data_IF_511871176248
#
_entry.id   IF_511871176248
#
_cell.length_a   1.000
_cell.length_b   1.000
_cell.length_c   1.000
_cell.angle_alpha   90.00
_cell.angle_beta   90.00
_cell.angle_gamma   90.00
#
_symmetry.space_group_name_H-M   'P 1'
#
loop_
_entity.id
_entity.type
_entity.pdbx_description
1 polymer ?
#
# COMPACT_ATOMS: atom_id res chain seq x y z
N UNK A 1 3.18 5.58 -14.11
CA UNK A 1 3.97 4.20 -13.39
C UNK A 1 3.58 3.55 -13.50
N UNK A 2 4.10 2.39 -12.88
CA UNK A 2 3.54 0.64 -13.33
C UNK A 2 3.60 -0.22 -12.05
N UNK A 3 2.59 -0.55 -11.76
CA UNK A 3 2.55 -1.49 -10.30
C UNK A 3 3.30 -2.73 -10.97
N UNK A 4 4.66 -3.52 -9.82
CA UNK A 4 5.00 -4.71 -10.32
C UNK A 4 4.64 -5.67 -9.31
N UNK A 5 4.64 -5.17 -8.33
CA UNK A 5 4.10 -6.29 -7.11
C UNK A 5 3.46 -5.72 -6.09
N UNK A 6 2.77 -6.51 -5.38
CA UNK A 6 2.10 -6.07 -4.12
C UNK A 6 2.31 -7.54 -2.78
N UNK A 7 3.26 -7.63 -2.13
CA UNK A 7 2.72 -8.48 -1.02
C UNK A 7 2.67 -7.79 0.45
N UNK A 8 1.80 -8.46 0.65
CA UNK A 8 0.47 -8.12 1.84
C UNK A 8 1.09 -9.08 3.67
N UNK A 9 1.40 -9.14 4.23
CA UNK A 9 1.28 -10.01 5.40
C UNK A 9 0.78 -9.63 6.81
N UNK A 10 -0.57 -9.86 7.18
CA UNK A 10 -1.76 -9.27 7.91
C UNK A 10 -2.24 -8.09 7.85
N UNK A 11 -2.31 -7.76 6.72
CA UNK A 11 -3.02 -6.60 6.25
C UNK A 11 -4.81 -6.71 5.95
N UNK A 12 -5.82 -6.93 7.07
CA UNK A 12 -6.77 -6.26 6.59
C UNK A 12 -7.64 -7.91 6.11
N UNK A 13 -7.74 -8.77 4.97
CA UNK A 13 -8.61 -9.21 4.68
C UNK A 13 -7.28 -10.29 4.76
N UNK A 14 -6.53 -10.26 4.50
CA UNK A 14 -5.25 -11.24 4.05
C UNK A 14 -4.10 -11.19 5.44
N UNK A 15 -4.08 -12.55 5.47
CA UNK A 15 -2.92 -13.22 6.66
C UNK A 15 -1.48 -13.56 5.47
N UNK A 16 -1.42 -13.80 4.38
CA UNK A 16 -0.61 -13.63 3.58
C UNK A 16 -1.58 -13.45 2.18
N UNK A 17 -0.67 -12.05 1.26
CA UNK A 17 -1.08 -12.53 -0.75
C UNK A 17 0.24 -11.85 -1.10
N UNK A 18 0.58 -12.43 -2.46
CA UNK A 18 1.38 -11.97 -3.07
C UNK A 18 0.74 -12.04 -4.44
N UNK A 19 0.62 -10.18 -4.88
CA UNK A 19 -0.36 -10.15 -6.09
C UNK A 19 0.94 -9.74 -7.48
N UNK A 20 1.06 -10.34 -8.03
CA UNK A 20 1.99 -9.48 -9.62
C UNK A 20 0.90 -9.02 -10.54
N UNK A 21 1.41 -7.91 -10.63
CA UNK A 21 0.95 -6.90 -11.70
C UNK A 21 1.31 -7.08 -13.25
N UNK A 22 0.59 -7.22 -14.28
CA UNK A 22 0.99 -7.91 -15.49
C UNK A 22 0.95 -6.19 -16.30
N UNK A 23 1.41 -5.98 -17.62
CA UNK A 23 1.14 -5.12 -18.27
C UNK A 23 -0.30 -5.26 -18.69
N UNK A 24 -0.98 -4.28 -19.36
CA UNK A 24 -2.47 -3.80 -19.79
C UNK A 24 -3.66 -4.33 -18.59
N UNK A 25 -4.17 -5.06 -18.55
CA UNK A 25 -5.56 -4.71 -17.86
C UNK A 25 -5.21 -6.75 -16.95
N UNK A 26 -4.89 -5.55 -15.97
CA UNK A 26 -5.20 -6.86 -14.41
C UNK A 26 -6.87 -7.03 -13.91
N UNK A 27 -7.54 -8.09 -14.47
CA UNK A 27 -8.85 -8.13 -13.64
C UNK A 27 -8.96 -9.03 -11.92
N UNK A 28 -8.90 -8.06 -10.81
CA UNK A 28 -9.07 -8.87 -9.75
C UNK A 28 -10.78 -9.41 -9.55
N UNK A 29 -10.96 -10.63 -9.25
CA UNK A 29 -12.31 -11.26 -9.32
C UNK A 29 -12.30 -12.04 -7.99
N UNK A 30 -13.71 -11.70 -7.61
CA UNK A 30 -14.41 -12.33 -6.26
C UNK A 30 -15.28 -11.54 -5.38
N UNK A 31 -16.05 -12.50 -4.82
CA UNK A 31 -17.37 -12.53 -4.10
C UNK A 31 -17.16 -11.10 -3.39
N UNK A 32 -18.15 -10.18 -2.86
CA UNK A 32 -18.27 -9.16 -1.69
C UNK A 32 -17.79 -9.43 -0.61
N UNK A 33 -16.62 -8.50 -0.05
CA UNK A 33 -16.28 -8.81 1.35
C UNK A 33 -15.29 -9.54 1.12
N UNK A 34 -14.53 -10.26 0.03
CA UNK A 34 -13.69 -11.00 -0.34
C UNK A 34 -12.48 -10.54 -0.19
N UNK A 35 -11.92 -9.03 -0.05
CA UNK A 35 -10.96 -8.20 0.00
C UNK A 35 -10.06 -7.43 -1.11
N UNK A 36 -10.98 -7.66 -2.14
CA UNK A 36 -10.67 -6.25 -3.42
C UNK A 36 -10.80 -5.39 -3.12
N UNK A 37 -11.59 -4.51 -2.26
CA UNK A 37 -10.84 -3.17 -1.53
C UNK A 37 -9.85 -3.10 -0.98
N UNK A 38 -9.65 -4.34 -0.28
CA UNK A 38 -8.08 -4.31 0.49
C UNK A 38 -7.02 -4.31 -0.36
N UNK A 39 -6.64 -4.64 -1.30
CA UNK A 39 -5.62 -4.17 -2.22
C UNK A 39 -5.34 -3.22 -2.12
N UNK A 40 -6.85 -2.85 -2.75
CA UNK A 40 -6.57 -0.57 -3.11
C UNK A 40 -6.18 -0.11 -1.97
N UNK A 41 -6.47 -0.43 -0.57
CA UNK A 41 -6.26 0.10 0.68
C UNK A 41 -4.62 -0.19 1.02
N UNK A 42 -4.36 -1.30 0.48
CA UNK A 42 -2.58 -1.64 0.64
C UNK A 42 -1.84 -0.89 -0.22
N UNK A 43 -2.04 -0.47 -1.21
CA UNK A 43 -1.37 -0.02 -2.14
C UNK A 43 -1.15 1.49 -2.01
N UNK A 44 -2.47 2.06 -1.19
CA UNK A 44 -2.60 3.30 -0.52
C UNK A 44 -1.88 3.83 0.39
N UNK A 45 -2.00 2.89 1.29
CA UNK A 45 -1.24 3.11 2.46
C UNK A 45 0.25 2.78 2.40
N UNK A 46 0.78 1.90 1.25
CA UNK A 46 2.31 1.81 1.01
C UNK A 46 3.00 3.27 0.58
N UNK A 47 1.82 3.58 -0.34
CA UNK A 47 2.07 5.07 -1.45
C UNK A 47 2.53 6.26 0.02
N UNK A 48 1.64 6.28 0.89
CA UNK A 48 0.95 7.39 1.18
C UNK A 48 0.94 7.41 2.86
N UNK A 49 1.74 6.11 3.41
CA UNK A 49 1.47 5.62 5.26
C UNK A 49 -0.03 6.08 5.45
N UNK A 50 0.35 6.82 6.64
CA UNK A 50 -1.07 6.56 7.85
C UNK A 50 -1.80 7.90 6.86
N UNK A 51 -1.61 9.09 6.07
CA UNK A 51 -2.06 9.96 4.87
C UNK A 51 -3.34 9.30 4.47
N UNK A 52 -3.15 8.45 3.91
CA UNK A 52 -3.98 6.85 3.20
C UNK A 52 -5.07 7.06 4.20
N UNK A 53 -4.91 6.34 5.13
CA UNK A 53 -5.89 5.94 5.93
C UNK A 53 -6.76 6.76 6.90
N UNK A 54 -7.60 6.87 6.77
CA UNK A 54 -8.97 7.61 7.09
C UNK A 54 -10.03 6.73 8.49
N UNK A 55 -8.59 5.38 8.54
CA UNK A 55 -9.11 4.36 9.32
C UNK A 55 -8.16 4.41 10.26
N UNK A 56 -8.27 4.20 11.88
CA UNK A 56 -7.17 4.38 13.07
C UNK A 56 -6.32 2.69 12.51
N UNK A 57 -4.84 3.13 12.93
CA UNK A 57 -4.00 1.86 13.14
C UNK A 57 -4.89 0.44 13.50
N UNK A 58 -5.54 0.52 14.40
CA UNK A 58 -6.32 -0.30 14.84
C UNK A 58 -7.01 -1.25 13.80
N UNK A 59 -7.58 -0.97 12.74
CA UNK A 59 -8.11 -1.74 11.64
C UNK A 59 -7.46 -2.07 10.30
N UNK A 60 -5.98 -2.00 10.59
CA UNK A 60 -5.01 -2.28 9.46
C UNK A 60 -4.39 -4.22 9.80
N UNK A 61 -4.34 -4.59 10.76
CA UNK A 61 -4.04 -5.31 11.39
C UNK A 61 -5.51 -6.77 10.78
N UNK A 62 -4.67 -7.88 10.35
CA UNK A 62 -5.45 -8.94 10.04
C UNK A 62 -6.53 -9.49 11.57
N UNK A 63 -7.67 -9.77 11.51
CA UNK A 63 -8.33 -9.98 12.84
C UNK A 63 -8.17 -10.91 13.52
N UNK A 64 -7.37 -12.41 12.57
CA UNK A 64 -6.92 -13.18 12.89
C UNK A 64 -5.22 -13.63 13.19
N UNK A 65 -4.73 -12.32 13.14
CA UNK A 65 -3.37 -12.13 13.13
C UNK A 65 -3.10 -11.92 15.07
N UNK A 66 -2.24 -12.62 15.75
CA UNK A 66 -1.70 -12.98 16.94
C UNK A 66 -1.30 -11.01 17.07
N UNK A 67 -1.36 -10.94 18.41
CA UNK A 67 -0.89 -9.13 18.81
C UNK A 67 0.60 -9.12 18.57
N UNK A 68 1.48 -9.96 18.71
CA UNK A 68 2.97 -10.07 18.12
C UNK A 68 3.23 -9.83 16.65
N UNK A 69 2.54 -10.62 15.73
CA UNK A 69 2.90 -10.66 14.94
C UNK A 69 2.55 -9.16 13.84
N UNK A 70 3.76 -8.76 12.97
CA UNK A 70 3.91 -8.11 12.24
C UNK A 70 2.66 -7.68 11.34
N UNK A 71 2.47 -6.16 11.02
CA UNK A 71 1.54 -5.62 9.52
C UNK A 71 2.58 -5.52 8.26
N UNK A 72 2.85 -6.19 7.41
CA UNK A 72 3.63 -5.55 6.50
C UNK A 72 2.74 -5.45 5.10
N UNK A 73 3.14 -4.09 4.64
CA UNK A 73 3.11 -4.41 2.55
C UNK A 73 4.47 -4.23 1.95
N UNK A 74 4.46 -4.73 0.82
CA UNK A 74 5.70 -4.35 0.20
C UNK A 74 5.15 -3.95 -1.02
N UNK A 75 5.26 -2.79 -1.82
CA UNK A 75 4.86 -2.59 -2.89
C UNK A 75 6.51 -2.38 -3.75
N UNK A 76 6.50 -3.15 -4.85
CA UNK A 76 7.17 -3.06 -6.29
C UNK A 76 6.78 -2.18 -7.31
N UNK A 77 7.32 -1.38 -8.06
CA UNK A 77 6.72 -0.06 -8.91
C UNK A 77 7.91 0.37 -9.30
N UNK A 78 7.43 0.82 -10.34
CA UNK A 78 8.45 1.46 -11.69
C UNK A 78 7.63 2.98 -11.85
N UNK A 79 8.49 4.08 -11.75
CA UNK A 79 8.35 5.45 -12.13
C UNK A 79 9.46 5.76 -13.49
N UNK A 80 9.27 5.97 -14.49
CA UNK A 80 9.85 5.79 -15.90
C UNK A 80 10.38 5.30 -15.77
N UNK A 81 12.08 5.13 -15.84
CA UNK A 81 13.10 4.19 -15.49
C UNK A 81 13.72 3.73 -14.23
N UNK A 82 13.23 4.11 -13.29
CA UNK A 82 13.22 4.16 -12.10
C UNK A 82 12.35 2.24 -11.49
N UNK A 83 13.23 1.52 -10.58
CA UNK A 83 12.77 0.86 -10.41
C UNK A 83 12.26 1.70 -8.40
N UNK A 84 11.20 0.83 -7.54
CA UNK A 84 11.40 1.25 -6.73
C UNK A 84 10.55 0.24 -5.85
N UNK A 85 11.09 0.55 -4.23
CA UNK A 85 10.50 -0.85 -3.36
C UNK A 85 10.15 -0.23 -2.13
N UNK A 86 9.10 0.20 -2.02
CA UNK A 86 8.38 0.47 -0.60
C UNK A 86 7.94 -0.69 0.52
N UNK A 87 8.53 -0.17 1.33
CA UNK A 87 8.81 -1.07 2.86
C UNK A 87 7.84 -0.65 4.05
N UNK A 88 6.66 -0.56 3.94
CA UNK A 88 5.81 -0.66 5.42
C UNK A 88 5.40 -1.79 6.41
N UNK A 89 5.64 -1.18 7.40
CA UNK A 89 5.09 -2.26 8.66
C UNK A 89 5.07 -1.44 9.86
N UNK A 90 4.05 -2.49 10.84
CA UNK A 90 3.60 -2.16 12.23
C UNK A 90 3.96 -3.68 13.13
N UNK A 91 4.96 -3.33 13.92
CA UNK A 91 5.46 -4.25 14.65
C UNK A 91 5.18 -4.60 16.31
N UNK A 92 4.94 -5.41 16.99
CA UNK A 92 5.16 -5.57 18.40
C UNK A 92 3.15 -5.19 18.57
N UNK A 93 3.25 -5.16 20.12
CA UNK A 93 1.99 -4.81 20.82
C UNK A 93 1.19 -3.49 20.35
N UNK A 94 2.46 -2.47 20.45
CA UNK A 94 2.18 -1.25 20.30
C UNK A 94 1.96 -0.65 18.74
N UNK A 95 2.01 -1.55 18.02
CA UNK A 95 2.39 -0.96 16.23
C UNK A 95 2.94 -0.34 15.81
N UNK A 96 4.34 -0.33 16.51
CA UNK A 96 5.17 0.55 16.17
C UNK A 96 5.61 0.60 14.40
N UNK A 97 5.33 1.74 14.28
CA UNK A 97 5.67 2.01 12.30
C UNK A 97 7.28 2.18 12.30
N UNK A 98 7.76 1.08 11.06
CA UNK A 98 8.61 1.12 10.29
C UNK A 98 8.39 1.25 8.82
N UNK A 99 9.15 2.31 8.04
CA UNK A 99 9.11 2.09 6.53
C UNK A 99 10.18 2.12 6.15
N UNK A 100 10.26 1.50 5.00
CA UNK A 100 11.74 2.13 4.16
C UNK A 100 11.48 2.09 2.61
N UNK A 101 12.40 2.80 2.18
CA UNK A 101 12.46 3.19 0.98
C UNK A 101 13.72 3.02 -0.02
N UNK A 102 13.47 1.65 -1.28
CA UNK A 102 14.73 1.76 -1.85
C UNK A 102 14.39 2.00 -3.59
N UNK A 103 15.25 2.83 -4.09
CA UNK A 103 15.31 2.93 -5.31
C UNK A 103 16.61 2.29 -6.14
N UNK A 104 16.25 1.66 -7.04
CA UNK A 104 17.36 0.93 -7.64
C UNK A 104 18.15 0.04 -7.46
N UNK A 105 17.26 -1.00 -6.28
CA UNK A 105 17.93 -1.81 -4.96
C UNK A 105 19.02 -0.63 -3.86
N UNK A 106 18.92 0.03 -3.92
CA UNK A 106 19.86 1.04 -3.27
C UNK A 106 18.86 1.35 -1.84
N UNK A 107 18.77 1.82 -0.61
CA UNK A 107 18.02 2.12 0.43
C UNK A 107 17.92 3.78 0.34
N UNK A 108 16.90 4.21 0.29
CA UNK A 108 17.24 6.04 0.11
C UNK A 108 16.91 6.96 1.16
N UNK A 109 15.87 6.14 1.97
CA UNK A 109 15.40 6.23 2.94
C UNK A 109 14.76 5.35 4.24
N UNK A 110 15.08 5.75 5.15
CA UNK A 110 14.33 5.08 6.77
C UNK A 110 13.14 6.02 7.51
N UNK A 111 12.39 4.86 7.92
CA UNK A 111 11.45 5.53 9.44
C UNK A 111 10.35 6.54 8.15
N UNK A 112 8.97 6.40 9.01
CA UNK A 112 7.97 7.26 7.98
C UNK A 112 7.92 8.42 7.64
N UNK A 113 8.50 9.48 8.10
CA UNK A 113 8.77 10.98 7.85
C UNK A 113 9.82 11.40 6.67
N UNK A 114 10.68 10.14 6.94
CA UNK A 114 11.82 10.53 5.62
C UNK A 114 11.11 9.67 4.17
N UNK A 115 10.35 8.53 4.45
CA UNK A 115 9.91 7.73 2.85
C UNK A 115 8.85 8.75 2.64
N UNK A 116 7.96 9.40 3.61
CA UNK A 116 6.73 10.50 3.00
C UNK A 116 7.23 10.94 2.48
N UNK A 117 7.91 11.99 2.98
CA UNK A 117 8.88 13.20 2.07
C UNK A 117 9.61 12.90 0.48
N UNK A 118 10.51 11.70 0.44
CA UNK A 118 10.87 11.19 -0.30
C UNK A 118 9.67 10.42 -1.70
N UNK A 119 8.63 9.88 -1.06
CA UNK A 119 7.65 9.64 -1.96
C UNK A 119 6.83 11.01 -2.08
N UNK A 120 6.47 11.90 -1.63
CA UNK A 120 5.82 12.78 -1.90
C UNK A 120 6.61 13.73 -2.92
N UNK A 121 7.83 14.00 -2.72
CA UNK A 121 8.82 14.57 -3.75
C UNK A 121 8.66 13.75 -5.65
N UNK A 122 8.92 12.51 -5.08
CA UNK A 122 8.63 11.68 -6.68
C UNK A 122 7.74 11.39 -7.10
N UNK A 123 6.34 11.24 -6.02
CA UNK A 123 4.79 11.48 -6.81
C UNK A 123 4.60 12.43 -7.62
N UNK A 124 4.85 13.38 -6.93
CA UNK A 124 4.20 14.77 -7.16
C UNK A 124 2.88 14.60 -7.46
N UNK A 125 2.53 13.39 -6.32
CA UNK A 125 0.51 13.64 -6.70
C UNK A 125 0.26 13.46 -5.15
N UNK A 126 -1.00 14.05 -4.80
CA UNK A 126 -1.76 14.67 -3.13
C UNK A 126 -2.22 13.05 -3.25
N UNK A 127 -2.41 12.64 -2.20
CA UNK A 127 -3.43 11.12 -1.53
C UNK A 127 -4.74 11.39 -2.06
N UNK A 128 -5.31 12.87 -2.66
CA UNK A 128 -6.91 13.10 -2.57
C UNK A 128 -7.27 13.16 -4.19
N UNK A 129 -5.57 13.58 -4.85
CA UNK A 129 -5.89 13.30 -6.52
C UNK A 129 -5.38 12.33 -6.60
N UNK A 130 -5.04 11.05 -6.21
CA UNK A 130 -4.58 9.57 -5.95
C UNK A 130 -5.80 9.15 -6.43
N UNK A 131 -6.52 9.42 -5.23
CA UNK A 131 -7.57 8.69 -5.00
C UNK A 131 -8.72 8.95 -5.92
N UNK A 132 -8.77 10.31 -7.04
CA UNK A 132 -9.34 10.57 -8.07
C UNK A 132 -9.26 10.34 -9.24
N UNK A 133 -7.92 10.51 -9.66
CA UNK A 133 -7.48 9.89 -10.90
C UNK A 133 -6.68 7.96 -11.00
N UNK A 134 -6.31 7.69 -9.82
CA UNK A 134 -5.93 6.42 -10.48
C UNK A 134 -6.84 5.20 -9.59
N UNK A 135 -7.76 5.72 -8.77
CA UNK A 135 -9.29 5.11 -8.55
C UNK A 135 -10.38 5.00 -8.48
N UNK A 136 -10.80 4.94 -9.38
CA UNK A 136 -12.63 4.55 -9.11
C UNK A 136 -12.86 3.96 -8.00
N UNK A 137 -13.73 5.00 -6.98
CA UNK A 137 -14.76 3.91 -5.96
C UNK A 137 -15.60 3.42 -6.85
N UNK A 138 -16.45 1.91 -6.32
CA UNK A 138 -17.47 1.63 -6.62
C UNK A 138 -19.17 2.71 -6.70
N UNK A 139 -18.34 3.51 -5.27
CA UNK A 139 -19.36 4.86 -5.06
C UNK A 139 -19.30 5.96 -6.07
N UNK A 140 -18.08 6.42 -6.48
CA UNK A 140 -17.75 7.72 -7.19
C UNK A 140 -17.73 6.82 -8.67
N UNK A 141 -18.57 6.17 -8.70
CA UNK A 141 -18.68 5.93 -10.59
C UNK A 141 -20.16 6.46 -10.65
N UNK A 142 -21.25 6.49 -9.95
CA UNK A 142 -22.43 6.98 -9.99
C UNK A 142 -22.59 8.59 -10.24
N UNK A 143 -21.42 9.27 -9.70
CA UNK A 143 -21.24 10.71 -10.04
C UNK A 143 -20.29 11.47 -10.72
N UNK A 144 -20.12 10.67 -11.80
CA UNK A 144 -19.05 10.28 -13.13
C UNK A 144 -20.13 11.15 -14.73
#
# INVERSE_FOLDING_TARGET
MHLNSLSLHNFKKYRRAEIHFQDGLTGIVGSNGTGKSTIVEALAWALYGNRASTLKREFIKNSRAKEYEPVEVLLSLNIGKRDLQIYRSMKGKNLLPEARLSIDGHQVATGTKEVDQQLESILRISFQDFMKTFYARQKDLDNL
#
